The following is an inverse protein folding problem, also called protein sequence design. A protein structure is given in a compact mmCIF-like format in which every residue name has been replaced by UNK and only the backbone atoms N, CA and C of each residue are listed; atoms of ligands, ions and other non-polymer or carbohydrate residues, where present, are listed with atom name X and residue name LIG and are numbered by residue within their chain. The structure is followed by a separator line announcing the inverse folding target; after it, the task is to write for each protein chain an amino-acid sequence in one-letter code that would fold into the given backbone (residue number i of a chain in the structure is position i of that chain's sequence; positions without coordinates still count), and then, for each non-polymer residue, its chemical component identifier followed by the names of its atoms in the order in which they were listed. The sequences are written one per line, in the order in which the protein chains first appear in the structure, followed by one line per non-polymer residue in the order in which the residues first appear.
data_IF_437878662015
#
_entry.id   IF_437878662015
#
_cell.length_a   1.000
_cell.length_b   1.000
_cell.length_c   1.000
_cell.angle_alpha   90.00
_cell.angle_beta   90.00
_cell.angle_gamma   90.00
#
_symmetry.space_group_name_H-M   'P 1'
#
loop_
_entity.id
_entity.type
_entity.pdbx_description
1 polymer ?
#
# COMPACT_ATOMS: atom_id res chain seq x y z
N UNK A 1 14.44 -8.03 -7.66
CA UNK A 1 13.87 -9.50 -7.41
C UNK A 1 12.46 -9.46 -8.42
N UNK A 2 12.30 -10.46 -8.47
CA UNK A 2 10.27 -10.64 -9.17
C UNK A 2 9.91 -10.56 -7.39
N UNK A 3 8.52 -9.62 -7.72
CA UNK A 3 7.48 -10.32 -6.23
C UNK A 3 6.96 -11.57 -6.44
N UNK A 4 6.48 -12.53 -5.43
CA UNK A 4 5.74 -13.55 -5.56
C UNK A 4 4.80 -13.41 -5.79
N UNK A 5 3.95 -14.49 -6.02
CA UNK A 5 2.25 -14.28 -6.55
C UNK A 5 1.78 -14.17 -5.33
N UNK A 6 1.57 -14.69 -3.78
CA UNK A 6 1.06 -13.92 -2.95
C UNK A 6 1.85 -12.65 -2.56
N UNK A 7 2.79 -11.77 -2.66
CA UNK A 7 3.33 -10.43 -2.51
C UNK A 7 2.33 -9.76 -3.67
N UNK A 8 2.29 -9.85 -4.67
CA UNK A 8 1.00 -9.31 -5.57
C UNK A 8 0.22 -9.74 -5.62
N UNK A 9 -0.35 -10.60 -4.85
CA UNK A 9 -1.76 -10.64 -4.43
C UNK A 9 -1.80 -9.32 -3.33
N UNK A 10 -1.13 -9.20 -2.40
CA UNK A 10 -1.59 -8.36 -1.42
C UNK A 10 -1.20 -7.13 -1.93
N UNK A 11 -0.27 -6.54 -2.91
CA UNK A 11 -0.20 -5.39 -3.59
C UNK A 11 -1.43 -4.84 -4.13
N UNK A 12 -2.05 -5.81 -5.01
CA UNK A 12 -3.26 -5.79 -5.41
C UNK A 12 -4.13 -5.11 -4.82
N UNK A 13 -4.29 -5.96 -4.15
CA UNK A 13 -5.68 -5.84 -2.47
C UNK A 13 -5.20 -4.20 -1.99
N UNK A 14 -4.43 -3.76 -1.69
CA UNK A 14 -3.90 -2.63 -1.60
C UNK A 14 -4.45 -1.37 -2.50
N UNK A 15 -3.81 -1.47 -3.49
CA UNK A 15 -3.99 -0.79 -4.53
C UNK A 15 -4.94 -0.54 -4.82
N UNK A 16 -6.33 -1.56 -5.00
CA UNK A 16 -7.91 -1.66 -4.97
C UNK A 16 -8.16 -0.92 -4.13
N UNK A 17 -7.63 -0.46 -2.66
CA UNK A 17 -8.19 0.30 -1.38
C UNK A 17 -8.12 1.92 -1.90
N UNK A 18 -7.02 2.14 -2.20
CA UNK A 18 -6.53 3.30 -3.02
C UNK A 18 -7.11 4.44 -4.16
N UNK A 19 -7.08 3.32 -4.96
CA UNK A 19 -7.24 3.77 -6.46
C UNK A 19 -8.78 2.86 -6.74
N UNK A 20 -9.27 2.39 -6.16
CA UNK A 20 -10.41 1.23 -7.03
C UNK A 20 -10.05 0.25 -7.99
N UNK A 21 -11.22 -0.33 -8.74
CA UNK A 21 -10.62 -1.48 -9.70
C UNK A 21 -10.18 -1.31 -10.74
N UNK A 22 -9.96 -0.09 -11.03
CA UNK A 22 -9.01 0.10 -12.51
C UNK A 22 -7.39 -0.51 -12.26
N UNK A 23 -7.18 -1.11 -10.74
CA UNK A 23 -5.60 -1.55 -10.84
C UNK A 23 -5.74 -2.81 -10.58
N UNK A 24 -6.80 -3.64 -10.61
CA UNK A 24 -6.63 -5.20 -10.26
C UNK A 24 -6.46 -6.03 -11.05
N UNK A 25 -6.31 -5.17 -12.75
CA UNK A 25 -5.77 -5.89 -13.69
C UNK A 25 -4.04 -6.27 -14.43
N UNK A 26 -3.78 -5.49 -13.22
CA UNK A 26 -2.28 -5.09 -13.64
C UNK A 26 -1.52 -6.20 -12.65
N UNK A 27 -0.30 -6.55 -12.70
CA UNK A 27 0.99 -7.02 -12.64
C UNK A 27 1.80 -5.78 -11.81
N UNK A 28 1.70 -5.88 -10.32
CA UNK A 28 2.29 -5.15 -9.48
C UNK A 28 4.12 -5.79 -9.44
N UNK A 29 4.76 -4.37 -9.46
CA UNK A 29 6.17 -5.11 -9.58
C UNK A 29 7.27 -4.48 -8.17
N UNK A 30 8.45 -4.32 -8.09
CA UNK A 30 9.26 -4.32 -6.55
C UNK A 30 8.61 -2.65 -6.59
N UNK A 31 8.68 -1.89 -7.50
CA UNK A 31 8.61 -0.49 -8.00
C UNK A 31 7.52 0.03 -7.27
N UNK A 32 6.20 -0.72 -7.69
CA UNK A 32 4.52 -0.96 -7.51
C UNK A 32 4.80 -0.90 -5.95
N UNK A 33 5.36 -1.57 -5.25
CA UNK A 33 5.65 -1.76 -3.85
C UNK A 33 6.05 -0.89 -3.18
N UNK A 34 7.32 -0.17 -3.65
CA UNK A 34 8.30 0.77 -3.46
C UNK A 34 6.92 2.19 -3.24
N UNK A 35 6.63 2.41 -4.18
CA UNK A 35 5.21 3.22 -4.09
C UNK A 35 3.93 3.43 -2.93
N UNK A 36 3.63 1.97 -3.05
CA UNK A 36 2.89 1.64 -2.01
C UNK A 36 2.89 2.07 -0.58
N UNK A 37 4.45 1.49 -0.72
CA UNK A 37 4.73 2.26 0.47
C UNK A 37 5.25 3.38 1.10
N UNK A 38 5.63 4.05 -0.21
CA UNK A 38 5.40 5.49 0.23
C UNK A 38 4.07 6.16 0.37
N UNK A 39 2.68 5.54 -0.12
CA UNK A 39 1.42 6.33 0.24
C UNK A 39 1.14 5.78 1.51
N UNK A 40 2.04 4.63 1.71
CA UNK A 40 1.45 4.46 3.41
C UNK A 40 2.22 5.21 4.13
N UNK A 41 3.33 5.30 3.72
CA UNK A 41 3.86 6.45 4.67
C UNK A 41 3.77 7.98 4.79
N UNK A 42 2.68 8.35 3.37
CA UNK A 42 2.69 9.76 3.76
C UNK A 42 1.22 9.41 3.99
N UNK A 43 0.19 8.82 4.05
CA UNK A 43 -0.77 8.63 4.54
C UNK A 43 -1.38 8.49 5.76
N UNK A 44 0.06 8.24 7.14
CA UNK A 44 0.31 7.98 8.56
C UNK A 44 0.41 9.30 8.78
N UNK A 45 1.31 10.34 8.24
CA UNK A 45 1.34 11.63 8.36
C UNK A 45 -0.41 13.21 7.95
N UNK A 46 -1.12 11.82 7.31
CA UNK A 46 -2.55 12.99 7.27
C UNK A 46 -3.01 12.17 8.43
N UNK A 47 -3.14 11.31 8.90
CA UNK A 47 -4.30 10.85 10.02
C UNK A 47 -3.48 9.80 11.05
N UNK A 48 -3.96 10.14 12.19
CA UNK A 48 -2.75 9.25 13.38
C UNK A 48 -3.52 8.21 13.67
N UNK A 49 -4.86 7.91 13.50
CA UNK A 49 -5.37 6.37 13.49
C UNK A 49 -4.88 5.56 12.87
N UNK A 50 -4.01 5.91 11.24
CA UNK A 50 -3.04 5.14 10.31
C UNK A 50 -2.01 4.69 10.66
N UNK A 51 -1.05 5.99 11.47
CA UNK A 51 -0.27 5.23 12.35
C UNK A 51 -0.12 4.81 13.14
N UNK A 52 -1.21 4.45 14.21
CA UNK A 52 -1.46 3.78 15.09
C UNK A 52 -1.85 2.30 14.89
N UNK A 53 -2.59 1.93 13.95
CA UNK A 53 -2.86 0.55 12.96
C UNK A 53 -1.14 0.38 12.06
N UNK A 54 -0.89 0.83 11.62
CA UNK A 54 0.50 0.68 10.97
C UNK A 54 1.37 0.44 12.43
N UNK A 55 1.58 0.98 13.39
CA UNK A 55 2.30 0.43 14.65
C UNK A 55 1.96 -0.92 14.96
N UNK A 56 0.13 -1.28 15.63
CA UNK A 56 -0.10 -2.03 15.26
C UNK A 56 1.12 -3.51 14.68
N UNK A 57 1.17 -3.59 13.28
CA UNK A 57 1.52 -4.46 13.07
C UNK A 57 3.06 -4.92 13.68
N UNK A 58 3.13 -5.77 14.25
CA UNK A 58 4.15 -6.55 14.92
C UNK A 58 5.59 -6.38 14.53
N UNK A 59 5.87 -6.44 12.48
CA UNK A 59 6.44 -6.05 12.27
C UNK A 59 6.91 -4.48 11.51
N UNK A 60 6.45 -3.80 12.12
CA UNK A 60 6.16 -2.33 11.90
C UNK A 60 7.31 -1.98 12.54
N UNK A 61 8.70 -1.41 11.66
CA UNK A 61 9.66 -0.83 11.78
C UNK A 61 9.33 0.62 10.68
N UNK A 62 8.65 1.36 10.91
CA UNK A 62 7.94 2.16 9.87
C UNK A 62 9.38 2.82 8.75
N UNK A 63 9.54 2.18 8.10
CA UNK A 63 10.97 2.81 7.45
C UNK A 63 11.08 1.93 5.60
N UNK A 64 12.16 2.07 4.86
CA UNK A 64 12.18 1.53 3.88
C UNK A 64 12.52 -0.30 3.90
N UNK A 65 11.24 -0.99 2.94
CA UNK A 65 11.18 -2.28 2.94
C UNK A 65 10.14 -3.22 4.45
N UNK A 66 9.68 -1.79 4.80
CA UNK A 66 8.99 -2.56 6.14
C UNK A 66 7.99 -3.72 5.55
N UNK A 67 7.55 -2.79 4.28
CA UNK A 67 6.24 -3.21 3.41
C UNK A 67 6.11 -4.62 2.82
N UNK A 68 7.68 -4.98 2.50
CA UNK A 68 7.55 -6.07 2.10
C UNK A 68 7.66 -7.40 3.03
N UNK A 69 8.23 -6.71 4.47
CA UNK A 69 8.05 -7.59 5.67
C UNK A 69 6.47 -8.03 6.06
N UNK A 70 6.06 -6.98 6.35
CA UNK A 70 4.71 -6.79 7.13
C UNK A 70 3.41 -6.96 5.81
N UNK A 71 3.68 -7.34 4.81
CA UNK A 71 2.75 -7.21 3.14
C UNK A 71 1.33 -7.56 3.80
N UNK A 72 1.30 -8.98 3.87
CA UNK A 72 0.11 -9.59 4.31
C UNK A 72 -0.79 -8.80 5.61
N UNK A 73 -0.15 -8.27 6.62
CA UNK A 73 -0.90 -8.15 7.67
C UNK A 73 -1.46 -5.88 7.55
N UNK A 74 -0.19 -5.95 6.51
CA UNK A 74 -0.16 -4.46 6.00
C UNK A 74 -1.81 -4.35 5.09
N UNK A 75 -1.50 -5.23 4.12
CA UNK A 75 -2.69 -5.34 3.29
C UNK A 75 -3.72 -5.79 3.93
N UNK A 76 -4.43 -6.87 5.10
CA UNK A 76 -5.12 -6.96 5.82
C UNK A 76 -5.83 -5.63 6.49
N UNK A 77 -4.75 -5.21 7.22
CA UNK A 77 -5.25 -3.56 7.76
C UNK A 77 -5.50 -2.78 7.03
N UNK A 78 -4.83 -2.13 6.28
CA UNK A 78 -5.81 -1.62 5.14
C UNK A 78 -7.10 -1.84 4.25
N UNK A 79 -7.14 -3.24 4.03
CA UNK A 79 -8.47 -3.79 3.32
C UNK A 79 -9.72 -3.66 4.72
N UNK A 80 -9.22 -4.07 5.82
CA UNK A 80 -10.32 -4.04 7.40
C UNK A 80 -10.16 -2.34 7.54
N UNK A 81 -9.41 -1.79 7.33
CA UNK A 81 -10.05 -0.56 7.43
C UNK A 81 -9.98 0.61 6.33
N UNK A 82 -10.52 0.14 5.23
CA UNK A 82 -10.86 0.84 3.79
C UNK A 82 -11.41 1.88 4.06
N UNK A 83 -11.74 2.17 4.69
CA UNK A 83 -12.83 3.44 5.33
C UNK A 83 -11.99 4.57 5.85
N UNK A 84 -11.04 4.25 6.52
CA UNK A 84 -9.79 5.28 6.97
C UNK A 84 -8.88 5.94 6.04
N UNK A 85 -8.44 4.41 4.84
CA UNK A 85 -7.60 4.35 4.09
C UNK A 85 -7.74 5.13 3.15
N UNK A 86 -9.27 5.36 2.74
CA UNK A 86 -9.83 5.95 1.53
C UNK A 86 -9.44 7.48 1.29
N UNK A 87 -9.66 8.30 2.74
CA UNK A 87 -9.76 9.42 2.27
C UNK A 87 -7.96 10.26 2.52
N UNK A 88 -7.28 9.59 3.37
CA UNK A 88 -5.53 10.24 3.28
C UNK A 88 -4.61 9.30 2.63
N UNK A 89 -5.08 8.02 2.19
CA UNK A 89 -4.58 7.30 0.90
C UNK A 89 -4.68 7.50 -0.31
N UNK A 90 -5.94 7.58 -0.55
CA UNK A 90 -6.42 8.32 -1.99
C UNK A 90 -5.55 9.79 -1.86
N UNK A 91 -5.55 10.36 -1.17
CA UNK A 91 -5.16 11.89 -1.73
C UNK A 91 -3.05 11.46 -1.24
N UNK A 92 -3.00 10.67 -0.68
CA UNK A 92 -1.44 10.16 -0.90
C UNK A 92 -1.07 9.73 -2.00
N UNK A 93 -2.06 8.87 -2.62
CA UNK A 93 -1.93 7.93 -4.03
C UNK A 93 -1.93 8.96 -5.40
N UNK A 94 -2.51 10.08 -5.32
CA UNK A 94 -2.76 11.02 -6.40
C UNK A 94 -1.39 11.57 -6.50
N UNK A 95 -0.24 11.57 -5.40
CA UNK A 95 0.99 11.94 -6.02
C UNK A 95 1.44 10.93 -6.91
N UNK A 96 1.76 9.86 -6.39
CA UNK A 96 2.05 8.68 -7.47
C UNK A 96 1.23 7.92 -8.00
N UNK A 97 0.37 8.29 -8.45
CA UNK A 97 -0.83 7.67 -9.29
C UNK A 97 -0.27 7.09 -11.19
N UNK A 98 0.91 8.55 -11.60
CA UNK A 98 1.14 8.45 -12.65
C UNK A 98 2.65 7.13 -12.18
N UNK A 99 3.14 7.23 -11.54
CA UNK A 99 4.94 6.44 -11.26
C UNK A 99 3.65 5.13 -11.03
N UNK A 100 3.22 4.80 -10.24
CA UNK A 100 2.22 3.59 -10.32
C UNK A 100 2.18 3.11 -11.58
N UNK A 101 1.68 3.51 -12.28
CA UNK A 101 0.71 3.03 -13.86
C UNK A 101 1.82 3.24 -14.86
N UNK A 102 3.12 3.87 -14.42
CA UNK A 102 4.32 3.62 -14.95
C UNK A 102 5.11 2.31 -14.72
N UNK A 103 4.95 1.73 -13.71
CA UNK A 103 5.78 0.57 -13.07
C UNK A 103 4.72 -1.18 -13.05
N UNK A 104 3.29 -0.45 -13.70
CA UNK A 104 2.69 -1.94 -13.86
C UNK A 104 3.00 -2.44 -15.22
N UNK A 105 3.38 -3.53 -15.52
CA UNK A 105 3.27 -4.55 -16.53
C UNK A 105 2.24 -5.21 -17.02
#
# INVERSE_FOLDING_TARGET
MALSPEEQACVREMLRTFYGSDFASHTPTEETLEYVEQILLEAQKCEKRIDKLLASLLCAVVGRGFLRRCLRAAARVVSDNAIAFSGCGARAALNFKTAIQLSLH
#
